data_IF_170404745976
#
_entry.id   IF_170404745976
#
_cell.length_a   1.000
_cell.length_b   1.000
_cell.length_c   1.000
_cell.angle_alpha   90.00
_cell.angle_beta   90.00
_cell.angle_gamma   90.00
#
_symmetry.space_group_name_H-M   'P 1'
#
loop_
_entity.id
_entity.type
_entity.pdbx_description
1 polymer ?
#
# COMPACT_ATOMS: atom_id res chain seq x y z
N UNK A 1 12.07 6.37 -12.10
CA UNK A 1 11.33 6.12 -13.62
C UNK A 1 10.21 4.83 -13.17
N UNK A 2 10.03 3.85 -12.03
CA UNK A 2 9.36 3.35 -11.97
C UNK A 2 7.93 3.24 -11.72
N UNK A 3 7.96 4.70 -11.12
CA UNK A 3 6.43 5.41 -11.07
C UNK A 3 5.36 5.84 -12.42
N UNK A 4 6.06 6.14 -12.80
CA UNK A 4 5.93 6.88 -14.57
C UNK A 4 5.47 5.83 -15.15
N UNK A 5 6.18 4.30 -15.13
CA UNK A 5 5.44 3.21 -15.73
C UNK A 5 4.69 2.73 -15.33
N UNK A 6 4.66 2.66 -14.43
CA UNK A 6 3.22 1.97 -13.16
C UNK A 6 2.32 2.96 -13.73
N UNK A 7 2.14 4.57 -14.29
CA UNK A 7 0.88 5.11 -14.31
C UNK A 7 0.08 4.51 -15.79
N UNK A 8 1.52 4.43 -16.54
CA UNK A 8 0.26 4.15 -17.90
C UNK A 8 0.09 2.54 -17.43
N UNK A 9 0.71 1.25 -17.04
CA UNK A 9 0.03 0.09 -16.19
C UNK A 9 -1.33 0.41 -15.87
N UNK A 10 -1.64 1.46 -15.57
CA UNK A 10 -2.58 1.47 -14.44
C UNK A 10 -4.15 1.78 -15.16
N UNK A 11 -3.63 2.75 -16.37
CA UNK A 11 -4.68 2.56 -17.21
C UNK A 11 -5.70 1.24 -17.77
N UNK A 12 -5.59 -0.04 -17.45
CA UNK A 12 -6.01 -0.94 -17.81
C UNK A 12 -7.08 -0.79 -17.00
N UNK A 13 -8.35 -0.81 -17.94
CA UNK A 13 -9.63 -0.71 -17.32
C UNK A 13 -9.96 -1.64 -16.07
N UNK A 14 -9.58 -3.05 -16.14
CA UNK A 14 -9.81 -3.93 -14.61
C UNK A 14 -9.08 -3.09 -13.73
N UNK A 15 -8.49 -2.63 -13.41
CA UNK A 15 -7.60 -1.87 -12.46
C UNK A 15 -8.52 -0.62 -11.83
N UNK A 16 -9.15 0.78 -12.66
CA UNK A 16 -9.97 1.43 -12.59
C UNK A 16 -11.14 1.37 -12.24
N UNK A 17 -11.87 0.34 -12.28
CA UNK A 17 -13.51 -0.42 -11.99
C UNK A 17 -13.10 -0.30 -10.36
N UNK A 18 -12.01 -0.10 -9.86
CA UNK A 18 -12.26 -0.36 -8.66
C UNK A 18 -12.03 1.37 -7.68
N UNK A 19 -12.10 2.24 -8.57
CA UNK A 19 -12.15 3.44 -8.28
C UNK A 19 -13.27 4.43 -9.41
N UNK A 20 -14.57 3.93 -8.88
CA UNK A 20 -15.93 4.18 -9.83
C UNK A 20 -15.66 5.58 -10.42
N UNK A 21 -14.99 6.88 -9.79
CA UNK A 21 -14.97 8.06 -10.39
C UNK A 21 -13.51 8.13 -11.85
N UNK A 22 -12.41 7.63 -11.25
CA UNK A 22 -11.23 7.38 -12.45
C UNK A 22 -12.06 6.43 -13.51
N UNK A 23 -12.14 5.91 -13.22
CA UNK A 23 -12.82 4.73 -14.02
C UNK A 23 -14.20 5.67 -15.42
N UNK A 24 -15.01 6.31 -14.69
CA UNK A 24 -15.68 7.16 -15.81
C UNK A 24 -14.91 8.20 -16.41
N UNK A 25 -13.89 8.78 -15.82
CA UNK A 25 -13.01 9.60 -16.41
C UNK A 25 -12.61 9.14 -17.36
N UNK A 26 -12.14 7.85 -17.79
CA UNK A 26 -11.40 6.97 -18.70
C UNK A 26 -12.04 6.79 -19.26
N UNK A 27 -13.58 6.24 -19.37
CA UNK A 27 -14.76 5.96 -20.41
C UNK A 27 -14.99 7.29 -20.89
N UNK A 28 -14.98 8.70 -20.58
CA UNK A 28 -15.00 9.70 -21.29
C UNK A 28 -14.21 10.12 -22.04
N UNK A 29 -12.64 10.09 -21.64
CA UNK A 29 -11.22 9.87 -21.73
C UNK A 29 -11.55 9.17 -23.48
N UNK A 30 -11.93 8.21 -23.31
CA UNK A 30 -11.91 7.28 -24.54
C UNK A 30 -13.04 8.16 -25.47
N UNK A 31 -14.08 8.84 -25.01
CA UNK A 31 -15.27 8.58 -26.01
C UNK A 31 -14.92 9.85 -26.82
N UNK A 32 -13.99 10.36 -25.69
CA UNK A 32 -12.99 12.38 -26.25
C UNK A 32 -12.28 11.85 -27.31
N UNK A 33 -11.17 10.82 -27.47
CA UNK A 33 -10.36 10.36 -28.14
C UNK A 33 -10.99 10.16 -29.62
N UNK A 34 -12.13 9.01 -29.37
CA UNK A 34 -13.04 9.04 -30.76
C UNK A 34 -13.73 10.46 -31.32
N UNK A 35 -14.47 10.69 -30.46
CA UNK A 35 -14.88 12.53 -31.02
C UNK A 35 -13.53 13.64 -31.79
N UNK A 36 -12.84 13.29 -31.39
CA UNK A 36 -11.14 14.30 -31.88
C UNK A 36 -11.00 13.14 -32.60
N UNK A 37 -11.09 12.08 -33.35
CA UNK A 37 -11.12 11.74 -34.38
C UNK A 37 -11.76 11.49 -35.65
N UNK A 38 -12.89 11.74 -35.00
CA UNK A 38 -14.07 11.98 -35.77
C UNK A 38 -14.33 13.11 -36.62
N UNK A 39 -13.64 14.55 -35.86
CA UNK A 39 -13.45 15.73 -36.12
C UNK A 39 -12.27 15.96 -37.12
N UNK A 40 -11.30 15.18 -37.44
CA UNK A 40 -10.70 15.03 -38.80
C UNK A 40 -11.29 15.40 -40.10
N UNK A 41 -11.36 16.45 -40.36
CA UNK A 41 -11.47 16.75 -41.99
C UNK A 41 -13.62 16.99 -41.79
N UNK A 42 -14.15 17.45 -41.16
CA UNK A 42 -15.67 17.25 -40.49
C UNK A 42 -15.36 18.57 -39.27
N UNK A 43 -16.27 19.49 -39.29
CA UNK A 43 -17.30 20.25 -38.50
C UNK A 43 -18.31 19.28 -37.88
N UNK A 44 -18.77 18.94 -38.24
CA UNK A 44 -20.13 18.32 -37.56
C UNK A 44 -20.19 17.82 -36.10
N UNK A 45 -18.43 17.49 -35.53
CA UNK A 45 -18.32 16.78 -34.15
C UNK A 45 -17.81 18.39 -33.33
N UNK A 46 -17.44 19.07 -33.82
CA UNK A 46 -17.13 20.91 -33.15
C UNK A 46 -15.52 20.24 -34.09
N UNK A 47 -15.12 21.09 -33.48
CA UNK A 47 -13.85 21.96 -33.60
C UNK A 47 -12.74 21.15 -33.42
N UNK A 48 -11.70 20.41 -33.91
CA UNK A 48 -10.64 19.34 -34.26
C UNK A 48 -9.53 20.04 -32.98
N UNK A 49 -9.22 21.32 -33.43
CA UNK A 49 -8.30 21.90 -31.93
C UNK A 49 -8.73 21.99 -30.68
N UNK A 50 -10.48 22.22 -30.18
CA UNK A 50 -11.35 22.22 -29.00
C UNK A 50 -11.00 20.79 -28.82
N UNK A 51 -11.23 20.35 -28.91
CA UNK A 51 -11.44 18.37 -29.27
C UNK A 51 -10.06 17.91 -28.68
N UNK A 52 -9.41 18.22 -29.50
CA UNK A 52 -8.13 17.67 -29.19
C UNK A 52 -7.19 18.31 -27.56
N UNK A 53 -7.79 19.32 -27.31
CA UNK A 53 -7.11 20.70 -26.34
C UNK A 53 -7.92 19.42 -25.06
N UNK A 54 -9.15 19.45 -25.38
CA UNK A 54 -9.80 18.38 -24.05
C UNK A 54 -9.40 17.23 -23.84
N UNK A 55 -9.29 16.20 -24.73
CA UNK A 55 -8.89 15.00 -24.86
C UNK A 55 -7.59 15.42 -24.19
N UNK A 56 -6.82 15.79 -24.77
CA UNK A 56 -4.67 15.99 -23.80
C UNK A 56 -5.20 16.39 -22.56
N UNK A 57 -6.14 17.61 -22.09
CA UNK A 57 -6.43 17.76 -20.94
C UNK A 57 -6.86 16.54 -19.75
N UNK A 58 -7.95 15.77 -20.15
CA UNK A 58 -8.80 14.80 -19.72
C UNK A 58 -7.68 13.69 -19.38
N UNK A 59 -6.63 12.75 -20.90
CA UNK A 59 -5.80 11.95 -20.50
C UNK A 59 -4.33 12.51 -19.20
N UNK A 60 -4.10 13.63 -19.48
CA UNK A 60 -2.86 14.04 -18.70
C UNK A 60 -3.39 13.94 -17.07
N UNK A 61 -4.91 14.29 -16.91
CA UNK A 61 -5.51 14.51 -15.79
C UNK A 61 -5.49 13.08 -14.89
N UNK A 62 -5.74 12.08 -15.84
CA UNK A 62 -5.70 10.61 -16.05
C UNK A 62 -4.50 9.92 -15.25
N UNK A 63 -3.51 10.49 -16.03
CA UNK A 63 -1.91 10.15 -15.79
C UNK A 63 -1.42 10.80 -14.81
N UNK A 64 -1.82 11.72 -14.18
CA UNK A 64 -1.71 12.68 -13.20
C UNK A 64 -1.88 12.09 -11.71
N UNK A 65 -3.26 11.77 -11.77
CA UNK A 65 -4.26 10.62 -10.65
C UNK A 65 -3.15 9.34 -10.14
N UNK A 66 -3.14 8.55 -11.66
CA UNK A 66 -2.74 7.44 -11.93
C UNK A 66 -1.36 7.55 -10.94
N UNK A 67 -0.14 8.43 -11.83
CA UNK A 67 1.34 8.55 -11.18
C UNK A 67 1.53 9.02 -9.61
N UNK A 68 0.29 9.74 -8.97
CA UNK A 68 0.13 9.84 -7.74
C UNK A 68 0.10 9.02 -7.01
N UNK A 69 -0.88 7.64 -7.36
CA UNK A 69 -1.00 6.59 -6.43
C UNK A 69 -0.02 5.82 -6.33
N UNK A 70 0.64 5.63 -7.93
CA UNK A 70 1.62 5.01 -8.09
C UNK A 70 3.13 5.52 -7.24
N UNK A 71 2.88 6.48 -6.89
CA UNK A 71 4.18 6.97 -5.90
C UNK A 71 4.12 6.29 -4.56
N UNK A 72 2.33 6.92 -4.30
CA UNK A 72 2.20 6.15 -2.78
C UNK A 72 2.49 5.15 -2.55
N UNK A 73 2.29 4.13 -3.90
CA UNK A 73 2.61 2.80 -3.32
C UNK A 73 3.57 2.28 -3.58
N UNK A 74 4.63 3.02 -4.38
CA UNK A 74 6.00 2.73 -4.20
C UNK A 74 6.85 3.10 -2.56
N UNK A 75 6.11 4.01 -1.94
CA UNK A 75 6.89 4.06 -0.82
C UNK A 75 6.36 3.25 0.10
N UNK A 76 5.25 2.69 0.19
CA UNK A 76 4.56 2.02 1.21
C UNK A 76 5.55 0.32 1.03
N UNK A 77 5.75 0.33 -0.59
CA UNK A 77 6.66 -0.93 -0.71
C UNK A 77 7.88 -0.79 -0.08
N UNK A 78 8.40 0.53 -0.12
CA UNK A 78 9.94 0.76 0.32
C UNK A 78 9.95 0.01 1.85
N UNK A 79 8.84 0.56 2.66
CA UNK A 79 8.87 0.21 4.28
C UNK A 79 9.11 -1.47 4.18
N UNK A 80 8.38 -1.76 3.76
CA UNK A 80 8.28 -3.39 3.82
C UNK A 80 9.56 -3.97 3.17
N UNK A 81 10.64 -3.80 2.06
CA UNK A 81 11.65 -4.03 1.77
C UNK A 81 12.40 -3.86 2.94
N UNK A 82 13.01 -2.76 3.84
CA UNK A 82 13.45 -2.29 4.96
C UNK A 82 13.35 -3.05 6.04
N UNK A 83 12.18 -3.19 6.11
CA UNK A 83 12.34 -4.38 7.08
C UNK A 83 12.21 -6.02 7.09
N UNK A 84 12.57 -6.55 5.73
CA UNK A 84 13.60 -7.38 5.02
C UNK A 84 14.47 -6.98 4.95
N UNK A 85 15.18 -6.28 5.00
CA UNK A 85 16.85 -6.17 5.01
C UNK A 85 17.16 -6.36 6.72
N UNK A 86 16.61 -5.75 7.21
CA UNK A 86 17.18 -5.68 8.64
C UNK A 86 17.31 -7.47 8.93
N UNK A 87 16.04 -8.30 8.38
CA UNK A 87 16.10 -9.78 8.74
C UNK A 87 17.46 -10.02 7.53
N UNK A 88 17.79 -10.20 6.55
CA UNK A 88 18.89 -10.40 5.47
C UNK A 88 20.18 -9.99 5.88
N UNK A 89 20.72 -9.43 6.81
CA UNK A 89 21.54 -8.59 7.04
C UNK A 89 21.78 -9.25 9.12
N UNK A 90 21.17 -10.61 9.71
CA UNK A 90 21.46 -10.91 11.28
C UNK A 90 22.16 -11.71 10.55
N UNK A 91 23.88 -12.09 10.81
CA UNK A 91 24.82 -13.18 10.71
C UNK A 91 23.87 -14.45 11.60
N UNK A 92 24.47 -15.39 10.99
CA UNK A 92 24.38 -17.28 11.74
C UNK A 92 25.71 -17.78 11.14
N UNK A 93 25.88 -18.32 12.97
CA UNK A 93 27.07 -19.00 12.69
C UNK A 93 26.77 -20.90 12.66
N UNK A 94 26.61 -21.03 11.05
CA UNK A 94 26.34 -22.30 10.98
C UNK A 94 27.11 -23.05 11.07
N UNK A 95 26.48 -24.53 12.14
CA UNK A 95 27.87 -25.77 11.97
C UNK A 95 27.12 -26.48 11.08
N UNK A 96 29.12 -26.07 10.01
CA UNK A 96 29.16 -27.03 8.70
C UNK A 96 29.82 -28.16 9.58
N UNK A 97 29.55 -29.41 9.76
CA UNK A 97 30.90 -30.64 10.22
C UNK A 97 31.08 -30.84 11.64
N UNK A 98 32.63 -29.99 11.57
CA UNK A 98 33.21 -29.52 12.40
C UNK A 98 33.65 -27.98 12.54
N UNK A 99 33.16 -27.24 11.39
CA UNK A 99 33.64 -26.09 11.56
C UNK A 99 32.40 -24.97 11.43
N UNK A 100 32.31 -24.03 11.63
CA UNK A 100 31.46 -22.80 12.12
C UNK A 100 31.53 -21.92 10.66
N UNK A 101 30.67 -21.81 10.13
CA UNK A 101 30.42 -20.92 8.45
C UNK A 101 29.40 -19.59 8.93
N UNK A 102 30.20 -18.86 8.89
CA UNK A 102 28.89 -17.79 9.09
C UNK A 102 28.42 -17.03 7.48
N UNK A 103 27.05 -17.57 7.76
CA UNK A 103 26.10 -17.72 6.65
C UNK A 103 24.75 -16.14 6.62
N UNK A 104 24.40 -15.79 6.18
CA UNK A 104 23.17 -14.73 6.69
C UNK A 104 21.39 -15.49 6.86
N UNK A 105 21.02 -14.89 7.93
CA UNK A 105 20.01 -15.66 8.42
C UNK A 105 19.02 -16.39 7.76
N UNK A 106 18.68 -15.66 6.46
CA UNK A 106 17.82 -16.03 5.51
C UNK A 106 18.04 -17.06 4.44
N UNK A 107 19.68 -17.78 4.73
CA UNK A 107 19.81 -18.71 4.08
C UNK A 107 20.00 -20.06 4.71
N UNK A 108 19.14 -19.96 6.17
CA UNK A 108 19.17 -21.33 6.84
C UNK A 108 17.76 -21.79 6.54
N UNK A 109 18.17 -23.43 6.89
CA UNK A 109 16.70 -23.93 6.48
C UNK A 109 15.97 -24.64 7.90
N UNK A 110 15.09 -25.40 7.97
CA UNK A 110 14.74 -26.20 8.88
C UNK A 110 15.85 -27.59 9.25
N UNK A 111 16.25 -27.99 10.23
CA UNK A 111 17.13 -28.80 10.61
C UNK A 111 18.84 -28.59 10.55
N UNK A 112 18.80 -27.19 9.79
CA UNK A 112 20.09 -26.66 10.34
C UNK A 112 20.44 -26.28 11.85
N UNK A 113 21.46 -26.74 12.32
CA UNK A 113 21.90 -26.31 13.63
C UNK A 113 22.98 -24.77 13.47
N UNK A 114 23.12 -23.89 14.06
CA UNK A 114 23.87 -22.67 14.55
C UNK A 114 24.03 -22.40 15.90
N UNK A 115 25.10 -21.54 15.67
CA UNK A 115 25.53 -21.69 17.90
C UNK A 115 25.40 -19.88 17.14
N UNK A 116 24.89 -19.36 18.75
CA UNK A 116 24.82 -18.16 19.32
C UNK A 116 25.45 -18.13 20.52
N UNK A 117 26.49 -16.54 21.16
CA UNK A 117 27.08 -16.78 21.91
C UNK A 117 26.75 -15.08 23.30
N UNK A 118 26.65 -14.85 23.70
CA UNK A 118 26.24 -13.60 24.70
C UNK A 118 26.54 -12.43 23.85
N UNK A 119 25.44 -11.59 23.75
CA UNK A 119 25.65 -10.72 22.19
C UNK A 119 25.26 -10.89 21.28
N UNK A 120 25.04 -12.13 20.72
CA UNK A 120 24.57 -12.69 19.42
C UNK A 120 23.28 -12.11 19.32
N UNK A 121 22.56 -11.80 18.04
CA UNK A 121 20.77 -12.22 17.85
C UNK A 121 20.30 -13.36 17.39
N UNK A 122 19.79 -13.87 17.73
CA UNK A 122 18.99 -15.26 17.23
C UNK A 122 18.83 -15.08 15.82
N UNK A 123 18.95 -15.66 14.72
CA UNK A 123 19.09 -15.55 13.37
C UNK A 123 17.88 -16.37 13.05
N UNK A 124 16.97 -17.59 13.59
CA UNK A 124 16.10 -17.97 13.32
C UNK A 124 15.32 -18.67 14.46
N UNK A 125 14.05 -18.96 14.39
CA UNK A 125 13.37 -19.67 15.22
C UNK A 125 13.85 -20.77 15.12
N UNK A 126 14.14 -21.80 16.33
CA UNK A 126 14.39 -22.86 16.89
C UNK A 126 14.23 -23.21 18.18
N UNK A 127 14.89 -24.55 18.25
CA UNK A 127 14.90 -25.15 19.55
C UNK A 127 16.73 -25.30 20.03
N UNK A 128 17.06 -25.22 21.36
CA UNK A 128 17.66 -25.30 22.03
C UNK A 128 18.05 -26.30 22.16
N UNK A 129 18.94 -27.58 21.37
CA UNK A 129 19.70 -28.57 21.54
C UNK A 129 20.64 -29.07 22.45
N UNK A 130 21.53 -27.93 22.74
CA UNK A 130 22.83 -27.86 23.74
C UNK A 130 22.79 -26.78 24.74
N UNK A 131 23.33 -26.36 25.63
CA UNK A 131 23.37 -25.22 26.29
C UNK A 131 22.43 -24.58 27.18
N UNK A 132 22.41 -23.25 27.69
CA UNK A 132 21.75 -22.82 28.61
C UNK A 132 22.14 -21.23 28.51
N UNK A 133 20.93 -20.31 28.52
CA UNK A 133 21.18 -19.39 28.10
C UNK A 133 20.10 -18.49 28.95
N UNK A 134 21.01 -16.95 29.42
CA UNK A 134 19.58 -15.60 28.79
C UNK A 134 19.22 -15.34 28.60
N UNK A 135 18.11 -14.85 27.90
CA UNK A 135 17.15 -14.46 26.36
C UNK A 135 17.12 -13.08 26.59
N UNK A 136 17.06 -12.19 26.09
CA UNK A 136 16.43 -10.87 25.95
C UNK A 136 14.96 -11.32 25.02
N UNK A 137 13.98 -11.52 25.11
CA UNK A 137 12.49 -11.71 24.50
C UNK A 137 11.67 -10.24 24.47
N UNK A 138 12.47 -9.15 25.15
CA UNK A 138 11.86 -7.68 25.26
C UNK A 138 11.19 -7.06 24.01
N UNK A 139 11.65 -7.16 22.73
CA UNK A 139 11.51 -7.07 21.37
C UNK A 139 10.22 -8.22 20.80
N UNK A 140 9.99 -9.37 21.41
CA UNK A 140 8.65 -10.25 20.88
C UNK A 140 7.62 -10.21 21.85
N UNK A 141 8.10 -10.13 23.14
CA UNK A 141 7.47 -10.53 24.33
C UNK A 141 6.92 -9.04 25.13
N UNK A 142 7.54 -8.13 25.09
CA UNK A 142 7.16 -6.91 25.86
C UNK A 142 8.13 -7.14 27.15
N UNK A 143 8.24 -8.42 27.80
CA UNK A 143 8.76 -8.79 28.92
C UNK A 143 10.56 -7.93 29.16
N UNK A 144 10.55 -7.19 30.41
CA UNK A 144 11.82 -6.51 30.33
C UNK A 144 12.85 -7.54 31.08
N UNK A 145 12.37 -8.56 31.71
CA UNK A 145 12.75 -9.69 32.66
C UNK A 145 13.54 -10.44 31.12
N UNK A 146 14.64 -10.68 31.47
CA UNK A 146 15.30 -12.61 30.50
C UNK A 146 14.67 -13.27 31.08
N UNK A 147 14.20 -14.16 30.35
CA UNK A 147 14.26 -15.62 30.27
C UNK A 147 15.35 -16.44 30.49
N UNK A 148 15.40 -17.21 30.95
CA UNK A 148 16.15 -18.27 31.01
C UNK A 148 15.74 -19.28 29.75
N UNK A 149 16.43 -19.58 29.23
CA UNK A 149 16.47 -20.67 27.91
C UNK A 149 17.36 -22.18 28.07
N UNK A 150 16.77 -23.05 28.15
CA UNK A 150 17.97 -24.13 28.42
C UNK A 150 17.29 -25.44 27.16
N UNK A 151 18.35 -26.73 26.58
CA UNK A 151 18.38 -27.41 25.93
C UNK A 151 17.27 -28.63 27.01
N UNK A 152 16.08 -29.16 25.97
CA UNK A 152 15.23 -30.06 26.88
C UNK A 152 14.24 -29.66 27.54
N UNK A 153 12.70 -29.88 26.98
CA UNK A 153 11.31 -29.74 28.17
C UNK A 153 11.01 -28.12 27.68
N UNK A 154 9.70 -27.90 28.33
CA UNK A 154 9.00 -26.78 27.42
C UNK A 154 10.07 -25.37 27.31
N UNK A 155 10.99 -25.16 27.66
CA UNK A 155 12.01 -23.96 27.73
C UNK A 155 13.06 -23.75 26.28
N UNK A 156 12.86 -24.84 26.16
CA UNK A 156 13.75 -25.01 24.45
C UNK A 156 13.69 -24.07 23.52
N UNK A 157 12.50 -23.67 23.11
CA UNK A 157 12.00 -22.54 21.90
C UNK A 157 12.91 -21.48 22.32
N UNK A 158 13.18 -20.95 21.13
CA UNK A 158 13.41 -19.38 21.18
C UNK A 158 13.09 -19.13 19.95
N UNK A 159 13.48 -18.09 19.50
CA UNK A 159 12.37 -16.79 18.69
C UNK A 159 13.62 -15.68 18.00
N UNK A 160 13.78 -16.28 16.58
CA UNK A 160 14.21 -15.37 16.10
C UNK A 160 14.38 -13.58 16.33
N UNK A 161 15.03 -13.23 16.27
CA UNK A 161 15.25 -11.59 16.39
C UNK A 161 15.49 -11.31 18.50
N UNK A 162 15.29 -12.40 19.20
CA UNK A 162 15.80 -12.15 20.73
C UNK A 162 17.21 -12.26 20.63
N UNK A 163 17.65 -11.54 22.01
CA UNK A 163 19.26 -11.33 21.95
C UNK A 163 19.26 -12.10 23.30
N UNK A 164 21.10 -12.91 22.86
CA UNK A 164 21.58 -13.63 23.68
C UNK A 164 22.42 -13.12 24.90
N UNK A 165 22.00 -12.72 26.13
CA UNK A 165 22.47 -11.97 27.26
C UNK A 165 23.93 -12.82 27.74
N UNK A 166 23.65 -14.12 28.24
CA UNK A 166 24.91 -15.20 28.74
C UNK A 166 25.31 -16.53 27.73
N UNK A 167 25.81 -16.66 28.20
CA UNK A 167 26.90 -18.38 27.54
C UNK A 167 26.33 -18.38 26.11
N UNK A 168 26.26 -19.80 25.66
CA UNK A 168 26.34 -20.18 24.20
C UNK A 168 25.26 -21.48 24.36
N UNK A 169 24.89 -21.00 23.09
CA UNK A 169 23.50 -22.10 22.69
C UNK A 169 23.71 -22.89 21.33
N UNK A 170 23.46 -23.87 21.28
CA UNK A 170 23.64 -24.80 19.93
C UNK A 170 21.93 -24.56 19.76
N UNK A 171 21.23 -24.40 18.67
CA UNK A 171 20.06 -24.10 18.93
C UNK A 171 19.33 -24.75 17.02
N UNK A 172 18.59 -25.54 17.02
CA UNK A 172 18.05 -26.56 15.68
C UNK A 172 17.13 -25.73 15.35
N UNK A 173 17.18 -25.34 14.00
CA UNK A 173 16.09 -24.16 12.90
C UNK A 173 14.69 -25.44 13.08
N UNK A 174 13.53 -25.09 13.50
CA UNK A 174 12.29 -25.75 13.50
C UNK A 174 11.67 -25.53 12.48
N UNK A 175 11.88 -24.14 11.83
CA UNK A 175 10.89 -23.67 10.71
C UNK A 175 10.91 -23.29 9.61
N UNK A 176 10.46 -23.29 8.71
CA UNK A 176 11.06 -22.73 7.11
C UNK A 176 10.96 -21.27 6.91
N UNK A 177 12.20 -20.94 5.83
CA UNK A 177 12.23 -19.67 5.90
C UNK A 177 11.00 -18.98 4.79
N UNK A 178 10.68 -18.06 5.58
CA UNK A 178 8.94 -17.68 5.62
C UNK A 178 7.88 -17.76 6.47
N UNK A 179 8.21 -18.80 7.65
CA UNK A 179 7.55 -19.00 8.45
C UNK A 179 7.70 -18.85 10.06
N UNK A 180 8.40 -18.13 9.74
CA UNK A 180 9.51 -17.32 11.16
C UNK A 180 8.60 -16.26 11.59
N UNK A 181 8.22 -16.08 12.84
CA UNK A 181 7.36 -14.77 13.63
C UNK A 181 7.52 -13.95 12.90
N UNK A 182 8.99 -13.32 12.73
CA UNK A 182 9.25 -12.15 12.03
C UNK A 182 8.60 -12.15 10.58
N UNK A 183 8.59 -13.92 10.03
CA UNK A 183 8.35 -13.63 8.65
C UNK A 183 6.57 -13.33 8.60
N UNK A 184 5.96 -13.67 9.59
CA UNK A 184 4.49 -13.68 9.78
C UNK A 184 4.68 -12.11 10.51
N UNK A 185 5.14 -11.44 11.20
CA UNK A 185 5.13 -9.87 11.29
C UNK A 185 5.19 -9.11 9.89
N UNK A 186 6.05 -9.41 8.94
CA UNK A 186 6.58 -8.63 7.60
C UNK A 186 5.19 -9.21 7.05
N UNK A 187 4.86 -10.82 6.40
CA UNK A 187 3.22 -10.64 6.14
C UNK A 187 2.06 -10.15 6.55
N UNK A 188 2.19 -9.79 7.64
CA UNK A 188 0.96 -8.78 8.55
C UNK A 188 1.46 -7.39 7.96
N UNK A 189 2.29 -6.89 8.19
CA UNK A 189 2.59 -5.38 7.28
C UNK A 189 2.34 -5.33 5.83
N UNK A 190 3.13 -6.20 5.03
CA UNK A 190 2.97 -6.00 3.76
C UNK A 190 1.37 -6.74 3.47
N UNK A 191 0.50 -7.90 3.97
CA UNK A 191 -0.61 -8.00 3.64
C UNK A 191 -1.79 -7.40 4.98
N UNK A 192 -1.22 -6.20 5.59
CA UNK A 192 -2.07 -5.24 5.83
C UNK A 192 -3.10 -4.49 4.05
N UNK A 193 -3.73 -5.42 3.59
CA UNK A 193 -4.31 -5.16 2.58
C UNK A 193 -5.04 -3.33 2.84
N UNK A 194 -4.47 -2.23 2.22
CA UNK A 194 -5.23 -0.94 2.44
C UNK A 194 -6.83 -1.11 2.88
N UNK A 195 -6.97 -1.70 4.32
CA UNK A 195 -8.87 -1.43 4.13
C UNK A 195 -8.97 0.18 3.99
N UNK A 196 -9.94 0.66 3.55
CA UNK A 196 -9.99 2.07 3.33
C UNK A 196 -10.84 2.21 4.56
N UNK A 197 -10.59 3.80 4.79
CA UNK A 197 -10.97 3.99 6.11
C UNK A 197 -12.64 4.06 5.82
N UNK A 198 -13.22 4.64 7.30
CA UNK A 198 -14.28 4.66 7.16
C UNK A 198 -14.94 6.16 6.61
N UNK A 199 -13.80 6.90 6.47
CA UNK A 199 -14.23 7.91 5.50
C UNK A 199 -13.63 8.24 4.39
N UNK A 200 -12.91 7.07 4.16
CA UNK A 200 -12.39 7.14 2.50
C UNK A 200 -13.67 6.24 1.68
N UNK A 201 -14.23 5.42 2.50
CA UNK A 201 -15.66 4.30 2.67
C UNK A 201 -16.94 5.77 1.94
N UNK A 202 -17.04 6.69 3.13
CA UNK A 202 -18.26 7.51 3.32
C UNK A 202 -17.75 8.90 1.87
N UNK A 203 -16.69 9.10 1.78
CA UNK A 203 -16.16 9.86 0.39
C UNK A 203 -16.74 9.26 -0.67
N UNK A 204 -16.03 7.63 -0.61
CA UNK A 204 -16.09 7.00 -2.25
C UNK A 204 -17.97 7.18 -2.29
N UNK A 205 -18.68 7.04 -1.56
CA UNK A 205 -20.27 6.25 -1.97
C UNK A 205 -20.40 8.33 -2.01
N UNK A 206 -20.30 9.01 -1.47
CA UNK A 206 -20.74 10.39 -1.76
C UNK A 206 -20.21 10.68 -3.44
N UNK A 207 -19.02 10.41 -3.59
CA UNK A 207 -18.88 10.76 -4.86
C UNK A 207 -19.21 10.14 -6.10
N UNK A 208 -19.24 8.60 -5.77
CA UNK A 208 -20.06 7.80 -6.49
C UNK A 208 -21.39 8.38 -6.61
N UNK A 209 -22.48 9.09 -5.95
CA UNK A 209 -23.62 9.18 -6.11
C UNK A 209 -23.61 10.45 -6.59
N UNK A 210 -23.20 11.41 -6.40
CA UNK A 210 -22.55 13.05 -7.26
C UNK A 210 -22.37 12.44 -8.98
N UNK A 211 -21.53 11.44 -9.60
CA UNK A 211 -21.30 11.20 -10.43
C UNK A 211 -22.20 10.71 -11.01
N UNK A 212 -23.03 9.99 -10.53
CA UNK A 212 -24.23 9.52 -11.04
C UNK A 212 -25.32 10.59 -11.29
N UNK A 213 -25.60 11.37 -10.48
CA UNK A 213 -26.54 12.35 -10.69
C UNK A 213 -25.87 13.38 -11.88
N UNK A 214 -24.53 13.68 -11.79
CA UNK A 214 -23.96 14.50 -12.72
C UNK A 214 -24.10 13.87 -13.92
N UNK A 215 -23.86 12.72 -14.75
CA UNK A 215 -23.91 11.66 -15.93
C UNK A 215 -25.11 11.74 -16.32
N UNK A 216 -26.27 11.59 -15.16
CA UNK A 216 -27.99 11.88 -15.52
C UNK A 216 -28.08 13.44 -15.85
N UNK A 217 -27.84 14.58 -15.19
CA UNK A 217 -27.68 16.14 -15.67
C UNK A 217 -27.23 16.25 -17.04
N UNK A 218 -26.20 15.55 -17.23
CA UNK A 218 -25.50 16.02 -18.56
C UNK A 218 -25.87 15.23 -19.87
N UNK A 219 -26.20 14.38 -19.84
CA UNK A 219 -27.23 13.42 -20.70
C UNK A 219 -28.73 14.14 -20.50
N UNK A 220 -29.65 14.57 -19.70
CA UNK A 220 -30.47 15.44 -19.60
C UNK A 220 -30.39 16.63 -20.94
N UNK A 221 -29.43 17.39 -20.36
CA UNK A 221 -29.12 18.65 -21.04
C UNK A 221 -28.86 18.68 -22.17
N UNK A 222 -28.45 17.65 -23.19
CA UNK A 222 -28.72 17.64 -24.51
C UNK A 222 -29.78 17.78 -25.26
N UNK A 223 -30.82 16.69 -25.41
CA UNK A 223 -32.06 17.11 -25.38
C UNK A 223 -32.91 18.20 -25.37
N UNK A 224 -32.47 18.69 -24.15
CA UNK A 224 -33.23 19.77 -23.68
C UNK A 224 -32.11 21.38 -24.20
N UNK A 225 -31.11 21.64 -24.34
CA UNK A 225 -30.04 22.16 -25.31
C UNK A 225 -30.62 22.47 -26.75
N UNK A 226 -31.21 21.19 -27.25
CA UNK A 226 -31.25 20.67 -28.58
C UNK A 226 -32.75 21.77 -29.14
N UNK A 227 -33.72 21.46 -28.20
CA UNK A 227 -35.07 21.85 -27.95
C UNK A 227 -34.70 23.63 -27.60
N UNK A 228 -34.02 24.31 -26.62
CA UNK A 228 -34.05 25.47 -27.04
C UNK A 228 -33.75 25.70 -28.00
N UNK A 229 -32.64 25.51 -28.94
CA UNK A 229 -32.25 25.91 -30.02
C UNK A 229 -32.99 25.68 -31.34
N UNK A 230 -33.81 25.19 -31.25
CA UNK A 230 -35.08 25.27 -32.37
C UNK A 230 -35.32 26.27 -33.10
N UNK A 231 -35.72 27.35 -32.37
CA UNK A 231 -36.57 28.57 -32.53
C UNK A 231 -35.45 29.63 -32.63
N UNK A 232 -34.28 29.37 -32.12
CA UNK A 232 -32.65 30.29 -32.08
C UNK A 232 -31.76 29.69 -32.90
N UNK A 233 -31.04 30.83 -34.08
CA UNK A 233 -30.25 30.09 -35.41
C UNK A 233 -28.95 30.19 -34.71
N UNK A 234 -29.21 29.52 -33.44
CA UNK A 234 -28.06 28.75 -31.77
C UNK A 234 -27.42 27.51 -32.73
N UNK A 235 -26.18 27.90 -32.87
CA UNK A 235 -25.09 26.65 -33.25
C UNK A 235 -25.73 25.07 -31.64
N UNK A 236 -25.38 24.02 -32.34
CA UNK A 236 -25.80 23.05 -31.37
C UNK A 236 -24.65 23.19 -30.50
N UNK A 237 -25.02 22.42 -29.42
CA UNK A 237 -24.06 22.29 -28.52
C UNK A 237 -22.94 20.98 -28.67
N UNK A 238 -21.27 21.43 -28.49
CA UNK A 238 -20.62 20.28 -29.00
C UNK A 238 -20.60 19.16 -27.85
N UNK A 239 -20.40 17.93 -27.97
CA UNK A 239 -20.28 17.02 -27.41
C UNK A 239 -19.17 17.13 -26.38
N UNK A 240 -17.75 17.66 -26.47
CA UNK A 240 -16.67 18.35 -25.69
C UNK A 240 -17.37 19.65 -24.96
N UNK A 241 -18.28 20.03 -25.17
CA UNK A 241 -18.52 21.13 -24.18
C UNK A 241 -19.35 20.09 -22.94
N UNK A 242 -20.43 19.47 -23.13
CA UNK A 242 -20.96 18.57 -22.89
C UNK A 242 -19.83 18.11 -21.37
N UNK A 243 -19.05 17.33 -22.29
CA UNK A 243 -17.94 16.23 -21.62
C UNK A 243 -17.32 17.41 -20.83
N UNK A 244 -16.77 18.58 -21.34
CA UNK A 244 -16.17 19.42 -20.46
C UNK A 244 -16.67 19.94 -18.97
N UNK A 245 -18.02 20.09 -19.02
CA UNK A 245 -18.95 20.09 -18.38
C UNK A 245 -18.89 19.18 -17.21
N UNK A 246 -19.34 18.06 -17.50
CA UNK A 246 -19.47 16.46 -17.09
C UNK A 246 -18.16 16.74 -16.09
N UNK A 247 -16.85 16.81 -16.56
CA UNK A 247 -15.62 16.16 -15.81
C UNK A 247 -14.75 17.90 -14.95
N UNK A 248 -15.89 19.02 -15.48
CA UNK A 248 -15.52 19.94 -14.29
C UNK A 248 -16.47 20.27 -12.73
N UNK A 249 -17.80 19.00 -13.31
CA UNK A 249 -18.86 18.68 -11.69
C UNK A 249 -18.25 17.51 -11.17
N UNK A 250 -17.72 16.78 -11.99
CA UNK A 250 -16.76 15.73 -11.25
C UNK A 250 -15.53 16.04 -10.42
N UNK A 251 -15.52 15.95 -8.73
CA UNK A 251 -14.76 16.26 -8.22
C UNK A 251 -12.89 15.05 -8.21
N UNK A 252 -12.62 14.90 -9.50
CA UNK A 252 -11.57 14.16 -10.15
C UNK A 252 -10.24 14.27 -9.12
N UNK A 253 -9.62 15.22 -8.62
CA UNK A 253 -8.86 15.67 -7.84
C UNK A 253 -8.91 14.93 -6.72
N UNK A 254 -10.16 14.88 -5.69
CA UNK A 254 -10.86 13.76 -4.12
C UNK A 254 -10.53 12.51 -4.74
N UNK A 255 -11.18 12.17 -5.76
CA UNK A 255 -11.05 10.72 -6.53
C UNK A 255 -9.81 10.07 -6.55
N UNK A 256 -8.87 10.95 -7.04
CA UNK A 256 -7.51 10.83 -7.34
C UNK A 256 -6.82 10.06 -6.65
N UNK A 257 -6.73 11.70 -5.37
CA UNK A 257 -5.81 11.48 -4.44
C UNK A 257 -6.26 10.93 -3.00
N UNK A 258 -7.99 10.68 -2.93
CA UNK A 258 -7.81 9.56 -1.73
C UNK A 258 -7.42 9.05 -1.16
N UNK A 259 -6.31 7.57 -2.25
CA UNK A 259 -5.97 6.45 -1.73
C UNK A 259 -4.38 7.20 -1.11
N UNK A 260 -3.71 8.28 -1.56
CA UNK A 260 -2.11 8.70 -1.94
C UNK A 260 -2.37 9.44 -0.49
N UNK A 261 -3.61 10.05 0.47
CA UNK A 261 -3.68 10.82 1.40
C UNK A 261 -3.28 9.86 2.68
N UNK A 262 -4.31 8.36 2.35
CA UNK A 262 -4.22 7.59 3.71
C UNK A 262 -2.53 7.03 3.69
N UNK A 263 -1.90 6.77 2.36
CA UNK A 263 -0.43 6.27 2.37
C UNK A 263 0.57 7.77 3.48
N UNK A 264 0.50 9.10 3.12
CA UNK A 264 0.76 9.78 3.77
C UNK A 264 0.54 10.50 4.83
N UNK A 265 -0.27 9.64 5.49
CA UNK A 265 -0.46 9.53 6.94
C UNK A 265 0.28 8.25 7.52
N UNK A 266 0.40 7.18 6.91
CA UNK A 266 1.31 6.13 7.24
C UNK A 266 2.49 6.50 7.22
N UNK A 267 3.29 7.36 6.10
CA UNK A 267 4.40 7.50 5.77
C UNK A 267 5.27 8.54 7.31
N UNK A 268 4.09 9.69 7.48
CA UNK A 268 4.35 10.43 8.60
C UNK A 268 4.70 9.28 9.77
N UNK A 269 3.89 8.94 10.18
CA UNK A 269 3.61 8.08 11.92
C UNK A 269 5.08 7.37 11.06
N UNK A 270 5.21 6.73 10.32
CA UNK A 270 6.87 5.86 10.06
C UNK A 270 7.78 6.79 10.58
N UNK A 271 7.74 8.03 9.97
CA UNK A 271 8.98 8.69 10.29
C UNK A 271 9.37 9.42 11.69
N UNK A 272 8.01 8.43 12.34
CA UNK A 272 8.01 9.34 13.77
C UNK A 272 8.87 7.53 14.63
N UNK A 273 8.78 7.04 13.89
CA UNK A 273 9.05 5.29 14.65
C UNK A 273 7.84 4.67 14.88
N UNK A 274 6.65 5.37 14.21
CA UNK A 274 5.27 4.63 14.76
C UNK A 274 5.39 3.53 13.67
N UNK A 275 4.79 2.25 13.56
CA UNK A 275 4.61 1.06 12.92
C UNK A 275 2.91 1.13 12.83
N UNK A 276 2.34 1.69 11.61
CA UNK A 276 1.08 1.64 11.97
C UNK A 276 0.33 0.29 11.17
N UNK A 277 -0.55 -0.25 11.24
CA UNK A 277 -1.11 -1.79 10.49
C UNK A 277 -2.04 -1.13 9.33
N UNK A 278 -2.41 0.17 9.19
CA UNK A 278 -3.60 0.67 7.68
C UNK A 278 -3.02 2.30 8.15
N UNK A 279 -4.02 2.87 6.60
CA UNK A 279 -4.73 4.48 6.65
C UNK A 279 -5.64 4.69 7.61
N UNK A 280 -6.47 3.45 8.28
CA UNK A 280 -7.44 3.68 8.85
C UNK A 280 -7.03 3.22 10.42
N UNK A 281 -5.82 2.93 11.23
CA UNK A 281 -5.55 2.65 12.29
C UNK A 281 -4.88 4.26 12.17
N UNK A 282 -4.13 4.76 11.40
CA UNK A 282 -3.38 6.50 11.67
C UNK A 282 -4.96 7.00 11.87
N UNK A 283 -5.62 7.26 11.05
CA UNK A 283 -7.11 7.80 11.55
C UNK A 283 -8.06 7.96 12.56
N UNK A 284 -8.22 6.32 13.61
CA UNK A 284 -8.80 6.49 14.18
C UNK A 284 -7.84 6.76 15.47
N UNK A 285 -6.74 6.43 15.14
CA UNK A 285 -6.18 6.84 16.38
C UNK A 285 -5.77 8.39 16.55
N UNK A 286 -5.85 9.53 15.60
CA UNK A 286 -6.61 10.58 15.57
C UNK A 286 -7.98 11.16 16.37
N UNK A 287 -9.07 10.00 16.95
CA UNK A 287 -10.15 9.96 17.63
C UNK A 287 -10.64 9.53 18.42
N UNK A 288 -9.20 9.55 19.38
CA UNK A 288 -9.41 8.46 20.47
C UNK A 288 -9.65 9.90 21.32
N UNK A 289 -10.34 8.95 22.58
CA UNK A 289 -10.50 9.83 24.33
C UNK A 289 -10.18 9.49 24.99
N UNK A 290 -10.10 7.81 24.76
CA UNK A 290 -8.91 7.12 25.91
C UNK A 290 -8.40 5.83 25.79
N UNK A 291 -6.96 6.45 25.96
CA UNK A 291 -5.76 5.49 26.41
C UNK A 291 -5.34 4.46 27.33
N UNK A 292 -5.72 3.18 26.75
CA UNK A 292 -5.53 2.16 27.43
C UNK A 292 -3.63 1.60 27.71
N UNK A 293 -2.55 1.92 28.77
CA UNK A 293 -1.05 2.01 28.14
C UNK A 293 -0.65 0.84 29.11
N UNK A 294 -0.26 -0.30 28.72
CA UNK A 294 0.33 -1.44 29.08
C UNK A 294 1.59 -1.23 30.13
N UNK A 295 1.87 -1.64 30.93
CA UNK A 295 3.08 -1.47 31.63
C UNK A 295 4.25 -1.88 31.22
N UNK A 296 4.15 -3.33 30.39
CA UNK A 296 5.68 -3.50 29.87
C UNK A 296 6.12 -3.20 28.66
N UNK A 297 7.17 -3.17 28.03
CA UNK A 297 7.12 -2.77 26.39
C UNK A 297 6.33 -1.59 26.19
N UNK A 298 5.73 -0.78 27.13
CA UNK A 298 4.82 0.55 26.70
C UNK A 298 5.21 1.49 27.67
N UNK A 299 5.50 1.58 28.86
CA UNK A 299 6.13 2.96 29.75
C UNK A 299 7.27 2.02 30.34
#
# INVERSE_FOLDING_TARGET
MGSLKQSFVKLNPRTMVMNPIMFTVEIVTLIMLVVTLLSIGTEQYGSFGYNLLVFVILFLTLLFANFAEAIAEARGKAQADSLRRTREETPAKLVAGAELQTVSSSKLKKGDVFVCEAGDTIPADGEIIEGLASIDESAITGESAPVIREAGGDKSSVTGGTKVLSDTIKVLVTQQPGESFLDKMITLVEGASRKKTPNEIALTILLAGFTLVFVIVCITLIPFADYTNIDHLGTAIPIAAIISLFVCLIPTTIGGLLSAIGIAGMDRALRANVITKSGKAVETAGDIDTLLLDKTGTI
#
